data_IF_338227269123
#
_entry.id   IF_338227269123
#
_cell.length_a   1.000
_cell.length_b   1.000
_cell.length_c   1.000
_cell.angle_alpha   90.00
_cell.angle_beta   90.00
_cell.angle_gamma   90.00
#
_symmetry.space_group_name_H-M   'P 1'
#
loop_
_entity.id
_entity.type
_entity.pdbx_description
1 polymer ?
#
# COMPACT_ATOMS: atom_id res chain seq x y z
N UNK A 1 11.65 14.41 38.31
CA UNK A 1 10.02 14.81 37.96
C UNK A 1 10.84 16.35 37.05
N UNK A 2 9.98 16.83 36.28
CA UNK A 2 10.46 17.98 35.68
C UNK A 2 8.78 18.33 34.82
N UNK A 3 9.22 20.46 34.61
CA UNK A 3 7.65 20.43 34.06
C UNK A 3 8.51 21.62 32.87
N UNK A 4 8.09 20.64 32.06
CA UNK A 4 8.72 21.72 30.10
C UNK A 4 7.65 22.42 30.15
N UNK A 5 8.12 23.60 30.14
CA UNK A 5 7.34 24.48 29.67
C UNK A 5 7.88 25.28 27.96
N UNK A 6 6.94 25.06 27.38
CA UNK A 6 6.84 24.76 25.75
C UNK A 6 6.83 26.45 25.45
N UNK A 7 7.91 26.89 25.08
CA UNK A 7 8.33 28.34 24.13
C UNK A 7 7.59 28.68 23.36
N UNK A 8 6.84 27.88 22.31
CA UNK A 8 6.67 28.37 21.15
C UNK A 8 5.08 29.32 20.94
N UNK A 9 4.32 29.11 22.16
CA UNK A 9 2.96 30.04 22.34
C UNK A 9 2.88 30.19 23.64
N UNK A 10 2.31 31.54 24.29
CA UNK A 10 2.24 32.04 25.33
C UNK A 10 0.78 31.23 25.98
N UNK A 11 0.27 30.91 25.09
CA UNK A 11 -1.09 30.14 25.53
C UNK A 11 -1.02 28.78 26.07
N UNK A 12 0.44 27.68 25.41
CA UNK A 12 0.40 26.22 25.59
C UNK A 12 0.54 26.56 27.12
N UNK A 13 -0.04 25.13 27.72
CA UNK A 13 -0.20 24.76 28.84
C UNK A 13 1.30 23.85 29.23
N UNK A 14 1.70 24.04 30.57
CA UNK A 14 3.16 23.73 30.86
C UNK A 14 2.59 21.80 31.04
N UNK A 15 3.50 21.01 30.69
CA UNK A 15 3.07 19.59 30.77
C UNK A 15 4.42 19.15 31.67
N UNK A 16 3.76 18.28 32.79
CA UNK A 16 4.62 17.63 33.58
C UNK A 16 4.94 16.25 33.27
N UNK A 17 6.28 15.96 33.62
CA UNK A 17 6.62 14.48 33.16
C UNK A 17 7.65 13.82 34.42
N UNK A 18 7.27 13.08 34.85
CA UNK A 18 7.87 11.62 35.64
C UNK A 18 9.00 10.91 34.49
N UNK A 19 10.25 11.32 35.00
CA UNK A 19 11.05 10.17 34.21
C UNK A 19 11.94 9.13 35.36
N UNK A 20 11.40 8.04 34.48
CA UNK A 20 12.33 6.82 35.10
C UNK A 20 13.26 6.48 34.22
N UNK A 21 14.86 7.08 35.28
CA UNK A 21 15.94 6.99 34.26
C UNK A 21 16.30 5.38 35.25
N UNK A 22 17.05 4.58 33.81
CA UNK A 22 17.28 2.98 34.24
C UNK A 22 18.89 3.10 34.04
N UNK A 23 19.98 2.77 34.33
CA UNK A 23 21.20 2.82 33.76
C UNK A 23 21.59 1.53 34.18
N UNK A 24 21.61 0.94 32.82
CA UNK A 24 21.94 -0.20 32.78
C UNK A 24 23.14 -0.49 32.33
N UNK A 25 24.14 -1.94 33.18
CA UNK A 25 25.37 -1.84 33.32
C UNK A 25 25.62 -3.14 32.94
N UNK A 26 26.01 -3.53 31.36
CA UNK A 26 25.79 -4.87 30.58
C UNK A 26 27.30 -5.15 30.95
N UNK A 27 27.56 -6.25 31.58
CA UNK A 27 29.07 -7.26 31.36
C UNK A 27 28.93 -8.86 31.58
N UNK A 28 27.58 -9.03 30.03
CA UNK A 28 26.95 -10.05 29.78
C UNK A 28 28.38 -10.72 29.34
N UNK A 29 29.24 -9.79 28.15
CA UNK A 29 30.74 -10.60 27.89
C UNK A 29 31.93 -11.28 28.35
N UNK A 30 31.75 -10.70 29.82
CA UNK A 30 32.78 -10.74 30.49
C UNK A 30 34.89 -10.48 30.12
N UNK A 31 34.34 -9.15 29.01
CA UNK A 31 35.42 -9.46 27.95
C UNK A 31 36.53 -8.34 28.90
N UNK A 32 36.51 -7.66 29.92
CA UNK A 32 37.18 -6.47 30.00
C UNK A 32 36.56 -5.04 29.67
N UNK A 33 35.19 -5.28 29.03
CA UNK A 33 34.64 -3.76 28.59
C UNK A 33 33.18 -4.08 28.94
N UNK A 34 32.57 -2.84 29.70
CA UNK A 34 31.45 -3.02 30.70
C UNK A 34 30.79 -1.66 29.66
N UNK A 35 29.63 -2.01 28.74
CA UNK A 35 28.58 -1.34 28.06
C UNK A 35 27.78 -0.94 29.11
N UNK A 36 27.62 0.53 29.16
CA UNK A 36 26.55 1.47 29.74
C UNK A 36 25.23 1.60 28.91
N UNK A 37 24.38 1.64 29.05
CA UNK A 37 23.25 2.49 28.44
C UNK A 37 22.63 2.81 29.54
N UNK A 38 21.88 4.05 29.48
CA UNK A 38 20.65 4.64 30.04
C UNK A 38 19.28 4.73 29.41
N UNK A 39 18.66 4.41 30.29
CA UNK A 39 17.24 4.24 29.47
C UNK A 39 16.43 5.43 30.29
N UNK A 40 15.99 5.96 29.39
CA UNK A 40 15.36 6.98 30.10
C UNK A 40 13.28 6.80 29.28
N UNK A 41 12.38 6.46 30.67
CA UNK A 41 10.91 5.89 30.28
C UNK A 41 10.12 7.63 30.89
N UNK A 42 9.84 8.45 30.37
CA UNK A 42 8.92 9.32 30.35
C UNK A 42 7.25 8.94 30.60
N UNK A 43 6.68 9.54 31.95
CA UNK A 43 5.08 9.27 32.33
C UNK A 43 5.09 10.67 32.44
N UNK A 44 3.97 11.00 31.57
CA UNK A 44 3.08 12.46 31.40
C UNK A 44 1.98 12.49 32.82
N UNK A 45 2.30 13.53 33.42
CA UNK A 45 1.84 14.01 34.76
C UNK A 45 -0.06 14.97 34.56
N UNK A 46 -0.74 14.80 35.43
CA UNK A 46 -1.44 16.40 35.34
C UNK A 46 -0.47 17.25 36.19
N UNK A 47 -0.78 17.89 35.90
CA UNK A 47 -0.37 19.67 36.91
C UNK A 47 -1.21 20.27 37.92
N UNK A 48 -1.10 20.09 38.93
CA UNK A 48 -2.08 20.51 39.80
C UNK A 48 -1.70 21.69 40.49
N UNK A 49 -1.18 22.78 39.91
CA UNK A 49 -0.90 23.81 40.40
C UNK A 49 -0.47 25.16 39.37
N UNK A 50 -0.80 26.44 39.63
CA UNK A 50 -0.68 27.87 38.82
C UNK A 50 -0.54 27.51 37.49
N UNK A 51 -1.92 27.38 36.89
CA UNK A 51 -2.06 27.69 35.23
C UNK A 51 -3.06 28.16 35.64
N UNK A 52 -3.01 29.61 34.94
CA UNK A 52 -3.81 30.70 34.11
C UNK A 52 -4.15 29.96 33.30
N UNK A 53 -6.07 29.26 33.37
CA UNK A 53 -6.48 28.87 32.48
C UNK A 53 -7.20 29.49 31.05
N UNK A 54 -6.50 30.34 30.21
CA UNK A 54 -7.01 31.30 29.12
C UNK A 54 -7.89 30.64 28.43
N UNK A 55 -9.05 31.06 28.07
CA UNK A 55 -10.17 30.66 27.47
C UNK A 55 -9.98 30.02 26.05
N UNK A 56 -9.01 30.79 25.22
CA UNK A 56 -8.82 30.69 24.05
C UNK A 56 -8.56 29.27 24.03
N UNK A 57 -7.56 28.31 25.29
CA UNK A 57 -7.42 26.88 24.85
C UNK A 57 -8.74 26.07 24.82
N UNK A 58 -9.70 26.17 25.49
CA UNK A 58 -11.00 25.78 25.50
C UNK A 58 -11.73 24.97 23.81
N UNK A 59 -11.18 26.70 23.25
CA UNK A 59 -12.01 27.06 22.15
C UNK A 59 -11.18 26.06 20.46
N UNK A 60 -9.45 26.17 20.78
CA UNK A 60 -8.41 25.61 20.34
C UNK A 60 -8.72 24.08 20.51
N UNK A 61 -9.10 23.51 21.39
CA UNK A 61 -9.37 22.28 21.94
C UNK A 61 -10.40 21.63 20.94
N UNK A 62 -11.82 22.60 21.42
CA UNK A 62 -12.81 22.19 20.75
C UNK A 62 -12.27 21.57 19.18
N UNK A 63 -12.09 22.52 18.39
CA UNK A 63 -11.90 22.79 17.54
C UNK A 63 -11.03 21.79 16.68
N UNK A 64 -10.20 21.36 17.44
CA UNK A 64 -9.23 19.93 16.79
C UNK A 64 -10.08 19.10 17.10
N UNK A 65 -11.02 18.39 18.00
CA UNK A 65 -11.81 17.58 18.37
C UNK A 65 -13.05 17.88 17.56
N UNK A 66 -13.24 19.02 16.97
CA UNK A 66 -14.31 18.79 16.25
C UNK A 66 -13.50 18.48 14.65
N UNK A 67 -12.53 18.76 14.31
CA UNK A 67 -11.89 18.27 13.08
C UNK A 67 -11.54 16.70 13.45
N UNK A 68 -11.06 15.98 14.13
CA UNK A 68 -10.97 14.43 14.07
C UNK A 68 -12.23 13.84 14.45
N UNK A 69 -13.59 14.58 14.87
CA UNK A 69 -15.16 13.72 14.48
C UNK A 69 -15.51 13.84 13.04
N UNK A 70 -15.41 14.85 12.46
CA UNK A 70 -15.65 15.12 10.94
C UNK A 70 -15.07 14.50 10.35
N UNK A 71 -13.13 13.82 10.33
CA UNK A 71 -12.78 13.33 9.81
C UNK A 71 -13.34 11.81 9.99
N UNK A 72 -13.91 11.65 11.28
CA UNK A 72 -13.95 9.87 11.44
C UNK A 72 -15.43 9.87 10.65
N UNK A 73 -16.49 10.90 10.74
CA UNK A 73 -17.98 11.05 10.12
C UNK A 73 -17.83 10.81 8.86
N UNK A 74 -16.53 11.63 8.01
CA UNK A 74 -16.50 11.37 6.18
C UNK A 74 -15.55 9.93 6.01
N UNK A 75 -14.67 9.62 6.66
CA UNK A 75 -13.94 7.92 6.66
C UNK A 75 -15.37 7.03 6.74
N UNK A 76 -16.13 7.05 7.77
CA UNK A 76 -16.83 6.48 8.37
C UNK A 76 -18.44 6.35 6.82
N UNK A 77 -18.71 7.39 6.27
CA UNK A 77 -19.58 7.56 5.34
C UNK A 77 -18.72 6.92 3.92
N UNK A 78 -17.58 7.34 3.76
CA UNK A 78 -16.83 6.44 2.33
C UNK A 78 -16.57 4.93 2.48
N UNK A 79 -16.44 4.81 3.80
CA UNK A 79 -16.47 2.91 4.04
C UNK A 79 -17.39 2.54 3.31
N UNK A 80 -19.06 2.81 4.18
CA UNK A 80 -20.06 2.47 3.96
C UNK A 80 -21.07 2.22 2.45
N UNK A 81 -19.97 3.41 1.63
CA UNK A 81 -20.18 3.06 0.65
C UNK A 81 -19.21 2.32 -0.43
N UNK A 82 -18.15 2.72 0.01
CA UNK A 82 -17.14 1.38 -0.89
C UNK A 82 -17.44 0.00 -0.35
N UNK A 83 -17.74 -0.18 0.94
CA UNK A 83 -18.06 -1.80 1.09
C UNK A 83 -19.27 -1.82 0.86
N UNK A 84 -20.52 -0.98 0.35
CA UNK A 84 -21.61 -0.93 -0.50
C UNK A 84 -21.42 -1.43 -1.74
N UNK A 85 -20.67 -0.93 -2.17
CA UNK A 85 -19.88 -0.91 -4.01
C UNK A 85 -19.57 -2.38 -3.99
N UNK A 86 -18.58 -2.61 -3.06
CA UNK A 86 -17.77 -3.86 -3.14
C UNK A 86 -18.83 -5.24 -3.07
N UNK A 87 -19.99 -4.79 -2.16
CA UNK A 87 -20.87 -6.01 -1.73
C UNK A 87 -21.46 -6.22 -3.39
N UNK A 88 -22.23 -5.14 -3.90
CA UNK A 88 -22.94 -4.78 -5.18
C UNK A 88 -21.66 -5.66 -6.52
N UNK A 89 -20.82 -5.74 -6.54
CA UNK A 89 -19.90 -6.02 -6.96
C UNK A 89 -19.97 -7.41 -7.32
N UNK A 90 -19.68 -7.54 -6.00
CA UNK A 90 -19.39 -9.42 -5.40
C UNK A 90 -20.39 -10.20 -6.02
N UNK A 91 -21.75 -9.33 -5.57
CA UNK A 91 -23.16 -9.86 -6.09
C UNK A 91 -23.67 -10.39 -7.42
N UNK A 92 -22.69 -9.10 -7.95
CA UNK A 92 -22.77 -9.54 -9.91
C UNK A 92 -21.96 -10.42 -10.46
N UNK A 93 -20.65 -10.17 -9.54
CA UNK A 93 -19.59 -11.91 -10.30
C UNK A 93 -20.72 -13.27 -9.75
N UNK A 94 -21.08 -13.52 -8.68
CA UNK A 94 -21.62 -14.69 -8.56
C UNK A 94 -22.86 -14.62 -9.83
N UNK A 95 -23.62 -13.76 -9.84
CA UNK A 95 -24.85 -13.92 -10.99
C UNK A 95 -24.03 -13.74 -12.19
N UNK A 96 -22.93 -13.52 -12.61
CA UNK A 96 -22.44 -13.55 -13.76
C UNK A 96 -22.03 -14.95 -14.15
N UNK A 97 -21.10 -15.24 -13.16
CA UNK A 97 -20.60 -16.99 -13.00
C UNK A 97 -21.42 -17.73 -12.92
N UNK A 98 -22.71 -17.73 -12.27
CA UNK A 98 -23.97 -18.73 -12.64
C UNK A 98 -24.87 -18.30 -13.88
N UNK A 99 -24.54 -17.20 -14.37
CA UNK A 99 -25.51 -17.52 -15.80
C UNK A 99 -24.70 -17.98 -16.89
N UNK A 100 -23.35 -17.17 -16.71
CA UNK A 100 -22.38 -18.40 -17.97
C UNK A 100 -22.69 -20.07 -17.78
N UNK A 101 -22.27 -19.88 -16.39
CA UNK A 101 -22.62 -21.49 -16.31
C UNK A 101 -23.74 -22.54 -16.63
N UNK A 102 -24.75 -21.69 -16.85
CA UNK A 102 -26.07 -22.18 -17.27
C UNK A 102 -26.56 -21.75 -18.25
N UNK A 103 -26.11 -20.98 -19.03
CA UNK A 103 -26.56 -20.80 -20.30
C UNK A 103 -25.33 -21.18 -21.45
N UNK A 104 -24.38 -20.61 -21.13
CA UNK A 104 -23.56 -20.85 -22.43
C UNK A 104 -22.17 -21.90 -21.41
N UNK A 105 -22.87 -23.18 -20.62
CA UNK A 105 -21.90 -24.20 -20.21
C UNK A 105 -20.47 -24.02 -20.14
N UNK A 106 -20.17 -22.82 -19.82
CA UNK A 106 -18.71 -22.94 -19.64
C UNK A 106 -18.60 -21.27 -18.39
N UNK A 107 -17.37 -21.91 -17.91
CA UNK A 107 -16.50 -21.67 -16.64
C UNK A 107 -15.71 -20.22 -17.18
N UNK A 108 -16.36 -19.20 -16.63
CA UNK A 108 -15.49 -17.89 -16.65
C UNK A 108 -13.90 -18.24 -16.15
N UNK A 109 -12.81 -17.15 -16.57
CA UNK A 109 -11.27 -17.67 -16.15
C UNK A 109 -11.74 -16.53 -15.27
N UNK A 110 -10.23 -17.01 -14.14
CA UNK A 110 -9.82 -16.23 -13.00
C UNK A 110 -9.72 -14.32 -12.86
N UNK A 111 -9.55 -14.17 -14.35
CA UNK A 111 -8.87 -13.20 -14.67
C UNK A 111 -10.58 -12.32 -15.26
N UNK A 112 -11.37 -12.71 -15.81
CA UNK A 112 -12.65 -12.21 -16.47
C UNK A 112 -13.08 -12.12 -14.56
N UNK A 113 -13.19 -12.86 -13.61
CA UNK A 113 -13.45 -12.78 -12.40
C UNK A 113 -13.11 -11.65 -11.37
N UNK A 114 -11.35 -11.56 -11.93
CA UNK A 114 -10.77 -10.77 -11.05
C UNK A 114 -11.40 -9.17 -11.51
N UNK A 115 -11.83 -8.94 -12.71
CA UNK A 115 -12.51 -7.99 -13.77
C UNK A 115 -13.16 -6.92 -12.52
N UNK A 116 -14.42 -7.36 -12.19
CA UNK A 116 -15.33 -7.24 -11.02
C UNK A 116 -14.85 -6.70 -10.00
N UNK A 117 -13.65 -6.79 -9.47
CA UNK A 117 -13.23 -6.63 -8.42
C UNK A 117 -12.38 -5.28 -8.17
N UNK A 118 -12.62 -4.11 -7.91
CA UNK A 118 -11.88 -3.02 -8.10
C UNK A 118 -11.22 -2.71 -7.31
N UNK A 119 -10.00 -2.95 -7.20
CA UNK A 119 -8.73 -2.60 -5.92
C UNK A 119 -8.65 -1.02 -5.39
N UNK A 120 -9.03 -0.38 -6.12
CA UNK A 120 -9.31 1.15 -5.59
C UNK A 120 -10.14 0.77 -4.61
N UNK A 121 -11.61 0.69 -4.83
CA UNK A 121 -12.11 0.52 -3.43
C UNK A 121 -12.23 -0.26 -2.51
N UNK A 122 -11.32 -1.38 -2.79
CA UNK A 122 -10.81 -2.40 -1.85
C UNK A 122 -9.64 -1.12 -0.99
N UNK A 123 -8.41 -0.79 -1.52
CA UNK A 123 -7.50 0.02 -0.97
C UNK A 123 -7.88 1.30 0.42
N UNK A 124 -9.16 2.04 -0.47
CA UNK A 124 -9.87 3.28 0.23
C UNK A 124 -10.58 2.60 1.55
N UNK A 125 -11.24 1.51 1.41
CA UNK A 125 -11.51 0.75 2.53
C UNK A 125 -10.86 0.45 3.76
N UNK A 126 -9.43 -0.29 2.86
CA UNK A 126 -8.55 -0.43 4.19
C UNK A 126 -7.95 0.99 4.64
N UNK A 127 -7.87 2.10 3.60
CA UNK A 127 -7.32 3.37 4.14
C UNK A 127 -8.51 4.15 5.18
N UNK A 128 -10.19 4.23 5.07
CA UNK A 128 -10.56 4.15 5.94
C UNK A 128 -10.80 4.09 7.05
N UNK A 129 -10.49 2.65 7.23
CA UNK A 129 -10.33 1.67 8.96
C UNK A 129 -9.05 2.22 9.33
N UNK A 130 -7.44 2.46 8.86
CA UNK A 130 -6.86 2.94 9.50
C UNK A 130 -7.05 4.32 9.98
N UNK A 131 -7.81 5.15 9.18
CA UNK A 131 -7.62 6.79 9.86
C UNK A 131 -8.83 6.53 10.82
N UNK A 132 -10.03 5.94 10.72
CA UNK A 132 -11.07 5.67 11.82
C UNK A 132 -10.44 5.61 13.41
N UNK A 133 -9.56 4.25 12.86
CA UNK A 133 -8.60 3.78 14.11
C UNK A 133 -7.61 4.65 14.76
N UNK A 134 -6.87 5.00 13.57
CA UNK A 134 -5.90 6.13 14.11
C UNK A 134 -6.51 7.57 14.88
N UNK A 135 -7.82 8.22 14.57
CA UNK A 135 -8.18 9.22 14.89
C UNK A 135 -9.04 8.93 16.12
N UNK A 136 -9.57 7.71 16.27
CA UNK A 136 -10.01 7.26 17.84
C UNK A 136 -8.73 6.86 19.05
N UNK A 137 -7.59 6.24 18.61
CA UNK A 137 -6.92 6.42 19.54
C UNK A 137 -6.09 7.99 19.65
N UNK A 138 -6.09 8.75 18.53
CA UNK A 138 -5.94 10.27 18.83
C UNK A 138 -6.67 11.02 19.57
N UNK A 139 -8.06 10.98 19.60
CA UNK A 139 -8.65 11.24 20.78
C UNK A 139 -8.97 11.22 22.25
N UNK A 140 -8.45 9.88 21.83
CA UNK A 140 -8.09 9.04 23.56
C UNK A 140 -6.87 9.81 24.31
N UNK A 141 -6.16 9.89 23.30
CA UNK A 141 -4.25 10.48 23.95
C UNK A 141 -4.83 11.94 24.23
N UNK A 142 -5.58 12.49 23.44
CA UNK A 142 -5.93 13.94 23.74
C UNK A 142 -6.49 14.22 24.77
N UNK A 143 -7.19 12.92 25.31
CA UNK A 143 -8.15 12.86 26.87
C UNK A 143 -7.32 12.55 27.56
N UNK A 144 -6.44 12.19 27.74
CA UNK A 144 -5.07 12.08 28.55
C UNK A 144 -5.49 10.58 28.99
N UNK A 145 -6.21 9.72 28.80
CA UNK A 145 -6.65 8.25 29.28
C UNK A 145 -5.67 6.92 28.86
N UNK A 146 -4.42 7.65 27.53
CA UNK A 146 -3.87 6.50 27.24
C UNK A 146 -2.05 7.25 27.38
N UNK A 147 -1.39 6.59 27.95
CA UNK A 147 0.35 6.59 27.98
C UNK A 147 0.38 6.66 26.58
N UNK A 148 1.96 6.96 26.71
CA UNK A 148 2.79 7.78 25.60
C UNK A 148 3.03 6.58 24.37
N UNK A 149 3.13 5.75 24.72
CA UNK A 149 3.64 4.21 23.57
C UNK A 149 2.29 4.16 22.57
N UNK A 150 1.18 4.62 22.77
CA UNK A 150 0.22 4.67 22.08
C UNK A 150 -0.11 5.99 20.52
N UNK A 151 1.05 6.75 21.20
CA UNK A 151 1.16 7.99 20.36
C UNK A 151 2.26 7.25 18.73
N UNK A 152 2.87 6.05 19.13
CA UNK A 152 3.74 5.70 18.05
C UNK A 152 2.82 5.01 16.99
N UNK A 153 1.58 4.47 17.36
CA UNK A 153 1.14 3.45 16.59
C UNK A 153 -0.39 4.14 16.22
N UNK A 154 -0.84 5.65 17.10
CA UNK A 154 -1.83 6.13 16.72
C UNK A 154 -0.76 7.03 15.30
N UNK A 155 0.37 7.46 14.88
CA UNK A 155 1.08 8.13 13.71
C UNK A 155 1.13 7.27 12.87
N UNK A 156 1.65 6.08 13.28
CA UNK A 156 1.99 4.92 12.48
C UNK A 156 0.21 4.70 11.60
N UNK A 157 -1.02 4.70 12.32
CA UNK A 157 -1.87 4.68 11.94
C UNK A 157 -2.61 6.00 10.48
N UNK A 158 -2.39 6.84 11.52
CA UNK A 158 -2.66 7.85 10.56
C UNK A 158 -1.84 8.20 9.77
N UNK A 159 -0.95 8.14 9.68
CA UNK A 159 0.96 8.16 8.42
C UNK A 159 0.45 7.90 7.08
N UNK A 160 0.18 6.43 7.77
CA UNK A 160 0.01 5.32 6.47
C UNK A 160 -1.07 5.40 6.41
N UNK A 161 -2.32 5.62 6.62
CA UNK A 161 -3.95 6.18 6.19
C UNK A 161 -3.68 7.42 5.14
N UNK A 162 -3.07 8.37 5.40
CA UNK A 162 -2.35 9.38 4.80
C UNK A 162 -2.10 9.23 3.52
N UNK A 163 -0.87 8.46 3.60
CA UNK A 163 -0.43 7.73 2.64
C UNK A 163 -1.28 7.21 0.93
N UNK A 164 -2.05 6.40 2.30
CA UNK A 164 -3.02 5.15 0.70
C UNK A 164 -4.02 6.45 0.42
N UNK A 165 -4.33 7.41 1.54
CA UNK A 165 -5.40 8.88 0.44
C UNK A 165 -4.59 9.02 -0.81
N UNK A 166 -3.32 10.00 -0.91
CA UNK A 166 -3.01 10.41 -1.64
C UNK A 166 -2.24 9.40 -2.58
N UNK A 167 -2.52 8.04 -2.54
CA UNK A 167 -2.23 6.99 -3.50
C UNK A 167 -3.91 6.79 -4.25
N UNK A 168 -4.88 6.91 -3.75
CA UNK A 168 -6.52 7.00 -3.78
C UNK A 168 -6.66 8.54 -4.81
N UNK A 169 -5.77 9.01 -4.63
CA UNK A 169 -5.74 10.54 -5.63
C UNK A 169 -5.49 9.90 -7.20
N UNK A 170 -4.58 8.77 -7.31
CA UNK A 170 -4.27 8.24 -8.81
C UNK A 170 -5.33 7.70 -9.43
N UNK A 171 -6.21 6.84 -9.06
CA UNK A 171 -7.64 6.91 -9.34
C UNK A 171 -8.73 7.86 -10.17
N UNK A 172 -8.20 9.27 -9.60
CA UNK A 172 -9.25 10.30 -10.21
C UNK A 172 -8.41 10.61 -11.38
N UNK A 173 -7.02 10.64 -11.35
CA UNK A 173 -5.96 10.35 -12.30
C UNK A 173 -6.29 9.78 -13.79
N UNK A 174 -6.80 8.73 -13.43
CA UNK A 174 -7.26 7.32 -14.49
C UNK A 174 -8.27 7.64 -15.16
N UNK A 175 -9.34 9.06 -14.87
CA UNK A 175 -10.15 9.23 -15.86
C UNK A 175 -9.38 9.86 -17.09
N UNK A 176 -8.39 10.44 -16.69
CA UNK A 176 -8.02 10.95 -18.22
C UNK A 176 -6.98 10.02 -19.35
N UNK A 177 -7.20 10.34 -20.30
CA UNK A 177 -6.69 8.80 -21.52
C UNK A 177 -5.25 9.12 -21.23
N UNK A 178 -4.64 10.22 -20.87
CA UNK A 178 -3.21 9.97 -20.52
C UNK A 178 -2.56 9.21 -19.86
N UNK A 179 -3.31 9.21 -18.97
CA UNK A 179 -2.28 9.26 -17.41
C UNK A 179 -2.90 7.83 -17.22
N UNK A 180 -4.62 7.10 -18.08
CA UNK A 180 -4.45 5.92 -17.51
C UNK A 180 -3.98 4.76 -18.30
N UNK A 181 -3.05 5.08 -19.29
CA UNK A 181 -2.01 4.11 -19.62
C UNK A 181 -1.04 4.06 -18.98
N UNK A 182 -0.88 4.88 -17.71
CA UNK A 182 0.64 4.75 -17.39
C UNK A 182 0.22 3.85 -16.02
N UNK A 183 -1.37 3.94 -15.43
CA UNK A 183 -1.72 2.91 -14.36
C UNK A 183 -1.75 1.80 -14.67
N UNK A 184 -2.25 1.95 -16.18
CA UNK A 184 -2.93 0.08 -16.78
C UNK A 184 -0.95 -0.71 -16.90
N UNK A 185 -0.50 0.33 -17.11
CA UNK A 185 1.05 -0.41 -17.62
C UNK A 185 1.34 -1.03 -15.96
N UNK A 186 1.51 -0.42 -15.24
CA UNK A 186 1.53 -0.31 -13.85
C UNK A 186 1.36 -2.14 -13.24
N UNK A 187 -0.07 -2.03 -13.62
CA UNK A 187 -0.93 -3.48 -13.25
C UNK A 187 -0.66 -4.53 -13.88
N UNK A 188 -0.31 -4.26 -15.14
CA UNK A 188 -0.36 -5.46 -16.13
C UNK A 188 0.81 -6.16 -15.70
N UNK A 189 2.24 -5.08 -15.64
CA UNK A 189 3.72 -5.20 -15.23
C UNK A 189 4.22 -6.06 -14.08
N UNK A 190 2.94 -5.42 -12.93
CA UNK A 190 3.20 -6.09 -11.86
C UNK A 190 3.50 -7.96 -11.36
N UNK A 191 2.04 -8.62 -12.12
CA UNK A 191 2.48 -9.84 -11.94
C UNK A 191 3.83 -10.67 -12.39
N UNK A 192 4.27 -9.73 -13.83
CA UNK A 192 5.25 -10.38 -13.99
C UNK A 192 6.69 -9.73 -13.58
N UNK A 193 6.57 -9.04 -13.08
CA UNK A 193 7.61 -8.08 -12.32
C UNK A 193 7.76 -8.79 -10.94
N UNK A 194 6.57 -9.31 -10.60
CA UNK A 194 6.74 -10.34 -9.01
C UNK A 194 7.10 -11.79 -9.51
N UNK A 195 7.17 -12.05 -10.08
CA UNK A 195 7.79 -13.58 -10.48
C UNK A 195 9.24 -13.29 -10.74
N UNK A 196 9.73 -12.54 -11.67
CA UNK A 196 11.49 -12.03 -11.61
C UNK A 196 11.93 -11.52 -10.06
N UNK A 197 10.99 -10.53 -9.55
CA UNK A 197 11.72 -10.67 -8.34
C UNK A 197 11.85 -11.33 -7.26
N UNK A 198 11.20 -12.15 -7.14
CA UNK A 198 10.91 -13.10 -6.33
C UNK A 198 11.91 -14.36 -6.63
N UNK A 199 12.36 -14.40 -7.82
CA UNK A 199 14.30 -15.50 -8.36
C UNK A 199 15.44 -14.88 -8.01
N UNK A 200 15.16 -13.28 -7.95
CA UNK A 200 16.21 -11.97 -7.50
C UNK A 200 16.18 -12.11 -6.06
N UNK A 201 15.32 -12.18 -5.23
CA UNK A 201 15.23 -12.14 -3.69
C UNK A 201 15.76 -13.41 -3.43
N UNK A 202 15.80 -14.59 -3.82
CA UNK A 202 16.49 -15.82 -3.90
C UNK A 202 18.23 -15.97 -4.02
N UNK A 203 18.35 -15.21 -4.67
CA UNK A 203 20.21 -14.95 -4.94
C UNK A 203 20.37 -13.67 -3.74
N UNK A 204 19.17 -12.85 -3.91
CA UNK A 204 19.97 -12.11 -2.97
C UNK A 204 19.54 -12.23 -1.31
N UNK A 205 19.36 -13.27 -0.68
CA UNK A 205 18.95 -13.65 0.36
C UNK A 205 20.29 -14.69 0.20
N UNK A 206 20.08 -15.15 -0.84
CA UNK A 206 21.89 -16.02 -0.85
C UNK A 206 23.28 -15.10 -0.32
N UNK A 207 23.22 -13.98 -1.28
CA UNK A 207 24.14 -12.77 -0.82
C UNK A 207 24.48 -12.46 0.28
N UNK A 208 22.79 -11.95 1.10
CA UNK A 208 22.67 -11.37 2.64
C UNK A 208 23.51 -12.52 3.76
N UNK A 209 23.11 -13.90 3.55
CA UNK A 209 23.52 -15.16 4.42
C UNK A 209 25.15 -15.08 4.23
N UNK A 210 25.63 -15.34 2.93
CA UNK A 210 27.38 -15.31 2.86
C UNK A 210 27.98 -13.89 3.54
N UNK A 211 27.13 -12.84 3.09
CA UNK A 211 27.45 -11.55 3.92
C UNK A 211 27.86 -11.75 5.37
N UNK A 212 26.64 -11.72 5.85
CA UNK A 212 26.36 -11.76 7.41
C UNK A 212 27.29 -12.50 8.49
N UNK A 213 27.69 -14.14 7.55
CA UNK A 213 28.50 -15.37 7.91
C UNK A 213 29.94 -14.84 8.26
N UNK A 214 30.39 -14.84 6.62
CA UNK A 214 31.29 -13.99 6.35
C UNK A 214 32.31 -13.20 7.44
N UNK A 215 31.10 -11.59 6.82
CA UNK A 215 31.97 -10.54 6.85
C UNK A 215 30.99 -10.03 8.13
N UNK A 216 30.81 -10.59 8.96
CA UNK A 216 29.69 -10.25 9.90
C UNK A 216 30.81 -9.52 11.04
N UNK A 217 31.65 -10.57 11.47
CA UNK A 217 32.45 -10.35 12.71
C UNK A 217 33.77 -9.25 12.32
N UNK A 218 33.79 -8.99 10.76
CA UNK A 218 34.86 -7.99 10.59
C UNK A 218 34.66 -6.50 9.84
N UNK A 219 33.36 -6.45 9.52
CA UNK A 219 32.80 -5.36 9.10
C UNK A 219 31.45 -4.86 9.91
N UNK A 220 31.29 -3.62 10.72
CA UNK A 220 30.11 -2.96 11.21
C UNK A 220 28.55 -3.25 10.36
N UNK A 221 28.81 -2.80 9.14
CA UNK A 221 27.44 -3.09 8.31
C UNK A 221 27.01 -4.16 8.15
N UNK A 222 27.62 -5.47 8.33
CA UNK A 222 27.46 -6.92 8.33
C UNK A 222 27.05 -7.88 9.47
N UNK A 223 26.65 -6.67 10.68
CA UNK A 223 26.70 -7.44 11.74
C UNK A 223 25.86 -8.33 12.74
N UNK A 224 24.36 -7.79 11.73
CA UNK A 224 23.13 -8.17 11.98
C UNK A 224 22.82 -8.41 10.32
N UNK A 225 21.48 -9.36 10.05
CA UNK A 225 20.93 -10.09 8.69
C UNK A 225 19.84 -8.71 8.75
N UNK A 226 19.87 -7.70 9.15
CA UNK A 226 18.82 -6.98 9.27
C UNK A 226 19.84 -6.11 8.27
N UNK A 227 20.93 -5.39 8.97
CA UNK A 227 21.75 -4.46 8.54
C UNK A 227 22.93 -4.52 7.21
N UNK A 228 22.84 -5.92 7.21
CA UNK A 228 23.04 -6.60 6.13
C UNK A 228 22.60 -6.21 4.92
N UNK A 229 21.05 -6.95 4.76
CA UNK A 229 19.82 -6.51 4.18
C UNK A 229 19.92 -4.53 3.94
N UNK A 230 19.89 -4.31 4.82
CA UNK A 230 19.94 -2.45 4.41
C UNK A 230 20.97 -1.66 3.57
N UNK A 231 22.45 -2.81 3.96
CA UNK A 231 23.63 -2.43 3.13
C UNK A 231 23.30 -2.52 1.72
N UNK A 232 23.33 -4.09 1.15
CA UNK A 232 23.50 -4.16 0.10
C UNK A 232 21.95 -4.09 -0.64
N UNK A 233 20.95 -3.70 0.17
CA UNK A 233 20.20 -2.75 -1.03
C UNK A 233 20.41 -1.14 -0.84
N UNK A 234 21.01 -0.54 0.24
CA UNK A 234 21.68 0.85 -0.35
C UNK A 234 22.99 1.02 -1.28
N UNK A 235 23.77 -0.79 -1.42
CA UNK A 235 24.43 -0.76 -2.65
C UNK A 235 24.00 -1.15 -3.96
N UNK A 236 22.73 -1.80 -3.71
CA UNK A 236 22.38 -2.14 -5.40
C UNK A 236 21.60 -0.45 -5.72
N UNK A 237 21.24 0.38 -4.78
CA UNK A 237 21.17 1.59 -5.29
C UNK A 237 22.09 2.71 -5.52
N UNK A 238 23.21 2.23 -5.64
CA UNK A 238 24.38 2.96 -5.62
C UNK A 238 24.77 3.98 -4.88
N UNK A 239 24.48 3.69 -3.29
CA UNK A 239 24.81 4.72 -1.90
C UNK A 239 25.64 3.46 -1.34
N UNK A 240 26.90 4.28 -0.87
CA UNK A 240 27.65 3.97 0.30
C UNK A 240 28.94 3.23 0.21
N UNK A 241 28.74 2.99 -1.54
CA UNK A 241 29.86 1.92 -1.87
C UNK A 241 31.72 2.05 -1.03
N UNK A 242 31.72 3.20 -1.43
CA UNK A 242 33.16 3.71 -1.33
C UNK A 242 33.84 3.24 0.02
N UNK A 243 32.47 3.25 1.38
CA UNK A 243 32.83 3.64 2.41
C UNK A 243 32.79 2.13 2.87
N UNK A 244 31.86 1.53 2.30
CA UNK A 244 31.52 -0.06 2.83
C UNK A 244 33.36 -1.05 2.03
N UNK A 245 34.23 -0.49 0.92
CA UNK A 245 35.16 -0.91 0.50
C UNK A 245 36.12 0.05 1.93
N UNK A 246 36.44 0.77 2.37
CA UNK A 246 37.47 1.43 2.84
C UNK A 246 37.17 0.85 4.24
N UNK A 247 36.15 0.77 5.12
CA UNK A 247 35.88 0.27 6.60
C UNK A 247 36.52 -1.06 6.99
N UNK A 248 37.13 -2.36 6.02
CA UNK A 248 37.47 -3.52 6.40
C UNK A 248 39.04 -3.17 6.76
N UNK A 249 39.30 -3.52 7.80
CA UNK A 249 40.79 -3.52 8.30
C UNK A 249 41.97 -4.91 7.04
N UNK A 250 43.18 -4.09 6.35
CA UNK A 250 43.96 -5.13 5.87
C UNK A 250 44.52 -6.26 6.80
N UNK A 251 44.27 -6.00 8.27
CA UNK A 251 44.98 -7.24 8.65
C UNK A 251 44.73 -8.42 8.38
N UNK A 252 44.03 -9.19 7.44
CA UNK A 252 43.47 -10.56 6.90
C UNK A 252 43.37 -10.73 5.97
N UNK A 253 44.27 -10.73 4.83
CA UNK A 253 43.86 -10.40 3.86
C UNK A 253 43.36 -11.21 3.36
N UNK A 254 42.92 -12.69 3.56
CA UNK A 254 42.54 -13.50 3.02
C UNK A 254 40.44 -12.99 3.27
N UNK A 255 40.22 -12.60 3.79
CA UNK A 255 39.24 -11.44 4.09
C UNK A 255 38.58 -10.54 3.62
N UNK A 256 39.95 -9.94 3.02
CA UNK A 256 39.81 -8.51 2.30
C UNK A 256 39.69 -9.23 0.87
N UNK A 257 40.89 -9.88 0.48
CA UNK A 257 39.83 -9.85 -0.83
C UNK A 257 38.88 -10.75 -0.95
N UNK A 258 38.59 -11.41 -0.22
CA UNK A 258 36.67 -12.26 -0.20
C UNK A 258 35.95 -10.89 -0.06
N UNK A 259 35.71 -10.36 0.65
CA UNK A 259 35.17 -8.81 1.02
C UNK A 259 35.28 -8.41 -0.56
N UNK A 260 36.59 -7.91 -1.06
CA UNK A 260 36.35 -7.62 -2.75
C UNK A 260 36.08 -8.40 -3.44
N UNK A 261 36.14 -9.16 -4.03
CA UNK A 261 35.60 -10.13 -4.70
C UNK A 261 33.89 -10.04 -4.39
N UNK A 262 33.82 -10.26 -3.13
CA UNK A 262 32.25 -10.63 -2.88
C UNK A 262 31.26 -8.94 -3.15
N UNK A 263 31.63 -7.69 -2.84
CA UNK A 263 31.24 -6.88 -3.18
C UNK A 263 30.80 -6.99 -4.61
N UNK A 264 32.27 -6.68 -5.56
CA UNK A 264 32.15 -6.37 -6.77
C UNK A 264 31.51 -7.52 -7.47
N UNK A 265 31.04 -8.88 -7.42
CA UNK A 265 30.66 -10.03 -7.56
C UNK A 265 28.88 -9.24 -7.61
N UNK A 266 28.81 -9.05 -6.09
CA UNK A 266 27.59 -8.23 -6.27
C UNK A 266 26.76 -7.43 -7.03
N UNK A 267 27.84 -6.32 -7.06
CA UNK A 267 27.40 -5.22 -7.77
C UNK A 267 26.80 -5.31 -9.02
N UNK A 268 27.84 -5.98 -9.95
CA UNK A 268 27.93 -6.65 -11.35
C UNK A 268 26.94 -7.42 -11.47
N UNK A 269 26.44 -8.39 -10.41
CA UNK A 269 25.36 -8.95 -10.73
C UNK A 269 23.47 -7.99 -10.74
N UNK A 270 23.86 -7.25 -9.43
CA UNK A 270 22.46 -7.16 -8.65
C UNK A 270 22.46 -5.57 -9.78
N UNK A 271 23.80 -4.59 -9.73
CA UNK A 271 23.32 -3.43 -10.50
C UNK A 271 23.33 -3.58 -12.10
N UNK A 272 24.34 -4.41 -12.94
CA UNK A 272 24.37 -4.32 -14.54
C UNK A 272 23.40 -5.38 -14.56
N UNK A 273 22.66 -7.09 -14.64
CA UNK A 273 22.24 -7.86 -14.78
C UNK A 273 20.50 -7.50 -14.36
N UNK A 274 20.40 -7.89 -12.84
CA UNK A 274 19.17 -7.89 -12.14
C UNK A 274 17.77 -6.58 -12.79
N UNK A 275 19.18 -5.36 -12.08
CA UNK A 275 17.75 -3.83 -12.36
C UNK A 275 17.85 -3.88 -13.87
N UNK A 276 18.85 -3.71 -14.52
CA UNK A 276 18.90 -3.90 -16.09
C UNK A 276 17.87 -4.89 -16.73
N UNK A 277 17.22 -6.02 -16.28
CA UNK A 277 16.41 -7.07 -16.35
C UNK A 277 15.10 -6.71 -16.13
N UNK A 278 14.87 -5.60 -14.77
CA UNK A 278 14.21 -5.30 -14.23
C UNK A 278 13.30 -4.34 -14.94
N UNK A 279 14.31 -3.70 -15.49
CA UNK A 279 13.82 -1.98 -16.68
C UNK A 279 13.34 -2.68 -18.30
N UNK A 280 13.93 -3.62 -18.39
CA UNK A 280 13.37 -4.45 -19.68
C UNK A 280 12.01 -4.63 -19.47
N UNK A 281 11.91 -5.40 -18.55
CA UNK A 281 10.70 -6.16 -17.84
C UNK A 281 9.20 -4.99 -18.20
N UNK A 282 9.68 -3.86 -17.55
CA UNK A 282 8.89 -2.73 -17.40
C UNK A 282 8.66 -2.06 -18.79
N UNK A 283 9.93 -2.09 -19.81
CA UNK A 283 9.94 -1.49 -21.00
C UNK A 283 9.07 -2.37 -21.72
N UNK A 284 8.81 -4.12 -21.69
CA UNK A 284 8.38 -4.68 -22.18
C UNK A 284 6.83 -4.52 -22.60
N UNK A 285 6.16 -4.64 -21.09
CA UNK A 285 4.94 -4.22 -20.48
C UNK A 285 4.17 -2.85 -20.70
N UNK A 286 5.07 -2.00 -20.86
CA UNK A 286 5.00 -0.55 -21.38
C UNK A 286 4.48 -0.90 -22.98
N UNK A 287 5.23 -1.42 -24.13
CA UNK A 287 5.20 -1.41 -25.46
C UNK A 287 4.37 -2.01 -25.70
N UNK A 288 3.81 -3.05 -24.84
CA UNK A 288 2.64 -3.98 -24.69
C UNK A 288 1.20 -3.51 -24.98
N UNK A 289 1.18 -2.40 -23.76
CA UNK A 289 -0.09 -1.60 -23.41
C UNK A 289 0.19 -0.77 -24.13
N UNK A 290 1.13 -0.03 -24.45
CA UNK A 290 0.96 1.15 -25.77
C UNK A 290 0.39 0.91 -27.31
N UNK A 291 0.82 -0.23 -27.78
CA UNK A 291 0.07 -1.27 -29.01
C UNK A 291 -1.67 -1.50 -28.67
N UNK A 292 -1.58 -2.14 -27.54
CA UNK A 292 -3.18 -2.32 -27.21
C UNK A 292 -3.76 -1.07 -26.85
N UNK A 293 -3.07 0.24 -27.02
CA UNK A 293 -4.11 1.65 -27.00
C UNK A 293 -4.29 2.00 -28.43
N UNK A 294 -3.24 1.46 -29.11
CA UNK A 294 -3.10 2.02 -30.86
C UNK A 294 -3.76 1.02 -31.16
N UNK A 295 -4.13 -0.19 -31.19
CA UNK A 295 -4.99 -1.12 -31.81
C UNK A 295 -5.98 -1.60 -31.20
N UNK A 296 -5.96 -1.27 -30.34
CA UNK A 296 -7.67 -2.34 -29.46
C UNK A 296 -7.54 -3.51 -28.57
N UNK A 297 -7.98 -3.78 -27.65
CA UNK A 297 -7.63 -4.57 -26.98
C UNK A 297 -8.63 -5.82 -27.28
N UNK A 298 -8.30 -7.46 -27.76
CA UNK A 298 -9.01 -8.49 -27.94
C UNK A 298 -9.78 -8.71 -26.27
N UNK A 299 -11.11 -8.48 -27.02
CA UNK A 299 -12.02 -8.44 -25.68
C UNK A 299 -12.27 -9.97 -25.10
N UNK A 300 -12.21 -10.20 -23.82
CA UNK A 300 -12.60 -10.92 -23.63
C UNK A 300 -13.86 -12.19 -23.76
N UNK A 301 -14.28 -12.90 -23.08
CA UNK A 301 -15.44 -13.44 -22.80
C UNK A 301 -16.40 -12.36 -22.68
N UNK A 302 -16.30 -12.03 -21.24
CA UNK A 302 -16.98 -11.05 -20.46
C UNK A 302 -17.23 -9.81 -21.49
N UNK A 303 -16.23 -9.37 -22.24
CA UNK A 303 -16.11 -7.70 -22.94
C UNK A 303 -16.79 -7.98 -23.94
N UNK A 304 -16.78 -9.52 -25.11
CA UNK A 304 -17.56 -10.21 -25.76
C UNK A 304 -19.15 -9.60 -25.30
N UNK A 305 -19.59 -10.62 -24.18
CA UNK A 305 -20.56 -10.72 -24.20
C UNK A 305 -21.18 -9.06 -23.50
N UNK A 306 -20.91 -8.17 -22.78
CA UNK A 306 -20.56 -7.03 -22.60
C UNK A 306 -21.27 -5.85 -24.12
N UNK A 307 -20.70 -6.69 -24.99
CA UNK A 307 -20.04 -5.78 -26.88
C UNK A 307 -21.55 -5.80 -27.55
N UNK A 308 -21.92 -7.24 -27.35
CA UNK A 308 -22.84 -8.14 -27.81
C UNK A 308 -24.80 -7.11 -27.24
N UNK A 309 -24.67 -6.38 -26.68
CA UNK A 309 -25.62 -5.68 -26.55
C UNK A 309 -24.90 -3.84 -26.31
N UNK A 310 -25.56 -3.12 -27.41
CA UNK A 310 -25.38 -1.69 -27.74
C UNK A 310 -26.43 -1.07 -26.64
N UNK A 311 -27.40 -1.52 -26.51
CA UNK A 311 -27.94 -0.50 -25.45
C UNK A 311 -27.17 0.27 -23.97
N UNK A 312 -27.55 1.84 -23.99
CA UNK A 312 -26.93 2.75 -23.44
C UNK A 312 -27.16 2.36 -21.63
N UNK A 313 -26.71 1.83 -20.76
CA UNK A 313 -26.68 1.80 -19.75
C UNK A 313 -27.90 2.88 -18.70
N UNK A 314 -28.45 3.60 -19.38
CA UNK A 314 -29.86 4.37 -19.09
C UNK A 314 -30.69 3.73 -19.86
N UNK A 315 -30.60 2.95 -20.92
CA UNK A 315 -32.12 2.48 -21.51
C UNK A 315 -33.25 1.65 -20.91
N UNK A 316 -34.37 1.97 -20.81
CA UNK A 316 -35.18 1.55 -20.09
C UNK A 316 -35.47 -0.24 -20.67
N UNK A 317 -34.84 -0.56 -21.62
CA UNK A 317 -34.89 -1.97 -22.15
C UNK A 317 -34.78 -3.20 -20.85
N UNK A 318 -34.00 -2.63 -19.96
CA UNK A 318 -33.91 -3.69 -18.86
C UNK A 318 -34.97 -4.24 -18.31
N UNK A 319 -36.11 -2.92 -18.43
CA UNK A 319 -37.10 -2.74 -17.35
C UNK A 319 -38.80 -3.43 -18.32
N UNK A 320 -38.17 -3.37 -19.43
CA UNK A 320 -39.63 -4.16 -20.22
C UNK A 320 -39.39 -6.01 -20.03
N UNK A 321 -37.75 -6.44 -20.24
CA UNK A 321 -37.58 -7.82 -20.42
C UNK A 321 -38.19 -8.72 -18.60
N UNK A 322 -38.11 -7.37 -17.51
CA UNK A 322 -39.11 -7.86 -16.27
C UNK A 322 -40.36 -8.01 -16.12
N UNK A 323 -41.11 -7.40 -17.19
CA UNK A 323 -42.67 -7.29 -17.07
C UNK A 323 -42.62 -8.77 -17.91
N UNK A 324 -41.93 -9.20 -18.45
CA UNK A 324 -42.28 -10.43 -19.48
C UNK A 324 -42.93 -11.61 -18.90
N UNK A 325 -43.86 -12.15 -19.04
CA UNK A 325 -43.91 -13.91 -18.45
C UNK A 325 -42.76 -14.62 -18.45
N UNK A 326 -42.55 -15.25 -17.94
CA UNK A 326 -41.73 -16.52 -17.80
C UNK A 326 -41.95 -17.03 -19.01
N UNK A 327 -40.63 -16.64 -19.84
CA UNK A 327 -41.01 -17.37 -21.64
C UNK A 327 -40.51 -19.10 -21.26
N UNK A 328 -41.08 -19.66 -21.72
CA UNK A 328 -41.12 -20.71 -22.53
C UNK A 328 -39.79 -21.23 -23.48
N UNK A 329 -39.33 -22.25 -23.46
CA UNK A 329 -37.87 -22.94 -24.10
C UNK A 329 -37.93 -22.63 -25.42
N UNK A 330 -39.45 -22.69 -26.07
CA UNK A 330 -39.89 -22.69 -27.68
C UNK A 330 -39.47 -21.18 -28.35
N UNK A 331 -39.41 -20.47 -27.42
CA UNK A 331 -39.17 -18.75 -27.84
C UNK A 331 -37.75 -18.19 -28.75
N UNK A 332 -36.51 -19.34 -28.21
CA UNK A 332 -35.29 -18.96 -28.41
C UNK A 332 -34.87 -18.88 -30.05
N UNK A 333 -35.77 -19.56 -30.69
CA UNK A 333 -35.96 -19.68 -32.00
C UNK A 333 -36.73 -18.68 -33.13
N UNK A 334 -37.40 -18.21 -32.34
CA UNK A 334 -38.42 -17.08 -33.00
C UNK A 334 -37.39 -15.74 -32.80
N UNK A 335 -36.85 -15.57 -31.99
CA UNK A 335 -35.96 -14.08 -31.66
C UNK A 335 -34.76 -14.19 -32.82
N UNK A 336 -33.83 -15.51 -32.92
CA UNK A 336 -32.69 -15.42 -34.02
C UNK A 336 -33.21 -14.70 -35.52
N UNK A 337 -34.74 -14.59 -35.70
CA UNK A 337 -35.65 -14.20 -36.52
C UNK A 337 -36.05 -12.43 -36.78
N UNK A 338 -36.35 -12.05 -35.48
CA UNK A 338 -37.01 -11.08 -35.09
C UNK A 338 -35.41 -9.77 -35.53
N UNK A 339 -34.36 -10.11 -34.96
CA UNK A 339 -33.17 -9.55 -35.54
C UNK A 339 -33.55 -8.89 -36.80
N UNK A 340 -33.63 -9.36 -37.64
CA UNK A 340 -33.73 -9.10 -39.15
C UNK A 340 -34.77 -8.28 -39.58
N UNK A 341 -35.74 -7.65 -38.58
CA UNK A 341 -36.59 -6.65 -38.73
C UNK A 341 -36.58 -5.51 -38.14
N UNK A 342 -35.75 -4.36 -38.89
CA UNK A 342 -36.12 -2.92 -39.25
C UNK A 342 -37.06 -2.15 -38.20
N UNK A 343 -36.12 -1.25 -37.87
CA UNK A 343 -36.91 -0.31 -38.37
C UNK A 343 -35.99 1.01 -37.79
N UNK A 344 -35.33 1.57 -38.86
CA UNK A 344 -34.62 2.85 -38.75
C UNK A 344 -35.21 3.90 -38.05
N UNK A 345 -34.62 4.66 -37.35
CA UNK A 345 -34.94 5.85 -37.34
C UNK A 345 -33.44 6.27 -37.26
N UNK A 346 -33.41 7.71 -37.82
CA UNK A 346 -31.64 8.81 -38.10
C UNK A 346 -31.99 10.10 -36.59
N UNK A 347 -30.89 10.15 -36.42
CA UNK A 347 -30.18 11.68 -35.80
C UNK A 347 -31.15 11.69 -34.64
N UNK A 348 -30.45 12.14 -33.09
CA UNK A 348 -29.21 13.08 -33.52
C UNK A 348 -27.81 13.09 -32.82
#
# INVERSE_FOLDING_TARGET
KTVYLKSLNKFDLPDCYRYNITIHYDNEAHDGQLLITLDVHSKKLVCTTNVVYSDSNKIAYACLQAVNVIVILICSASLLLCVRSLIRAQTLRRRTVKFFATYYNKKLTLSDEMEFVDFWYVMIAINDVLIILGSCFKIQLEQRVLDGQQYNLCSALLGTGNLLVWAGVLRYLGFFKKYNILILTMRRAFPNILRFLLCALLLYCGFCFCGWVVLGPHHIKFRSLSMTSECLFALMNGDDMFATFAILSERDGIIWWFCRFYLYLFLILFIYCVLSLFLSVIMDSYETIREIHEHGVQPGELQKFIAECSDTATSTAYLEDDQSPKRSKTSIVADCFSCFRRRGYTAI
#
